data_IF_110793359014
#
_entry.id   IF_110793359014
#
_cell.length_a   1.000
_cell.length_b   1.000
_cell.length_c   1.000
_cell.angle_alpha   90.00
_cell.angle_beta   90.00
_cell.angle_gamma   90.00
#
_symmetry.space_group_name_H-M   'P 1'
#
loop_
_entity.id
_entity.type
_entity.pdbx_description
1 polymer ?
#
# COMPACT_ATOMS: atom_id res chain seq x y z
N UNK A 1 5.24 -1.66 29.03
CA UNK A 1 3.59 -1.77 29.50
C UNK A 1 4.00 0.28 29.65
N UNK A 2 3.90 0.67 28.76
CA UNK A 2 3.20 1.96 28.63
C UNK A 2 2.39 2.36 27.63
N UNK A 3 2.35 1.99 26.06
CA UNK A 3 1.95 2.17 25.62
C UNK A 3 0.45 1.58 25.87
N UNK A 4 -0.21 0.76 26.77
CA UNK A 4 -1.68 0.61 27.16
C UNK A 4 -2.03 2.02 27.63
N UNK A 5 -1.15 2.62 28.57
CA UNK A 5 -2.12 3.91 29.18
C UNK A 5 -1.92 4.49 28.24
N UNK A 6 -1.96 4.78 27.46
CA UNK A 6 -1.67 5.71 26.40
C UNK A 6 -3.33 5.77 25.65
N UNK A 7 -3.57 4.88 25.46
CA UNK A 7 -4.36 4.28 24.66
C UNK A 7 -6.08 4.33 25.53
N UNK A 8 -5.41 3.99 27.23
CA UNK A 8 -6.82 4.19 27.75
C UNK A 8 -7.20 5.67 28.69
N UNK A 9 -6.83 6.28 28.42
CA UNK A 9 -6.65 8.13 28.92
C UNK A 9 -7.43 8.46 27.48
N UNK A 10 -6.65 8.12 26.47
CA UNK A 10 -7.53 8.54 25.20
C UNK A 10 -9.49 8.50 25.03
N UNK A 11 -9.67 7.53 25.95
CA UNK A 11 -10.80 6.71 25.64
C UNK A 11 -11.68 7.40 26.22
N UNK A 12 -11.11 7.98 27.71
CA UNK A 12 -11.58 8.33 28.36
C UNK A 12 -12.40 9.86 28.42
N UNK A 13 -11.16 10.67 27.81
CA UNK A 13 -11.38 11.90 26.94
C UNK A 13 -12.47 12.28 25.93
N UNK A 14 -12.81 11.07 25.80
CA UNK A 14 -13.91 11.15 24.46
C UNK A 14 -14.80 11.12 25.44
N UNK A 15 -14.97 10.64 26.45
CA UNK A 15 -16.52 10.88 26.87
C UNK A 15 -17.11 11.88 28.33
N UNK A 16 -16.29 12.72 27.92
CA UNK A 16 -16.16 13.94 28.78
C UNK A 16 -17.08 14.80 28.33
N UNK A 17 -18.34 15.19 29.55
CA UNK A 17 -19.25 16.51 28.65
C UNK A 17 -18.07 17.56 28.42
N UNK A 18 -18.65 18.43 27.73
CA UNK A 18 -18.67 20.02 27.14
C UNK A 18 -18.14 20.67 28.48
N UNK A 19 -16.71 21.42 28.74
CA UNK A 19 -16.15 22.07 27.55
C UNK A 19 -14.83 21.29 27.07
N UNK A 20 -14.39 20.42 27.40
CA UNK A 20 -13.33 19.65 27.63
C UNK A 20 -12.96 18.79 26.32
N UNK A 21 -14.03 18.41 25.69
CA UNK A 21 -13.85 17.77 24.52
C UNK A 21 -13.27 18.45 23.52
N UNK A 22 -13.70 20.12 23.27
CA UNK A 22 -13.09 20.65 22.45
C UNK A 22 -11.47 21.00 22.46
N UNK A 23 -10.49 20.75 23.49
CA UNK A 23 -8.83 20.85 23.46
C UNK A 23 -8.70 19.37 22.65
N UNK A 24 -9.25 18.38 22.61
CA UNK A 24 -8.45 17.48 21.69
C UNK A 24 -7.92 17.74 20.16
N UNK A 25 -8.17 18.99 19.77
CA UNK A 25 -8.16 19.20 18.60
C UNK A 25 -7.47 20.27 18.80
N UNK A 26 -6.46 20.81 19.73
CA UNK A 26 -5.29 22.35 20.09
C UNK A 26 -3.91 21.35 20.08
N UNK A 27 -4.01 19.85 20.75
CA UNK A 27 -2.94 19.48 20.48
C UNK A 27 -1.89 18.93 19.23
N UNK A 28 -2.26 19.47 18.15
CA UNK A 28 -1.41 19.03 17.11
C UNK A 28 -0.23 19.72 16.86
N UNK A 29 1.17 18.85 17.48
CA UNK A 29 2.21 19.34 17.37
C UNK A 29 2.43 19.57 15.63
N UNK A 30 2.88 20.84 15.24
CA UNK A 30 3.24 21.13 14.09
C UNK A 30 4.43 21.13 12.89
N UNK A 31 4.93 19.46 13.36
CA UNK A 31 5.84 19.04 12.41
C UNK A 31 5.24 17.53 11.98
N UNK A 32 5.19 17.67 10.77
CA UNK A 32 4.58 16.74 9.67
C UNK A 32 3.85 15.31 9.80
N UNK A 33 3.80 14.75 10.79
CA UNK A 33 2.74 13.78 11.42
C UNK A 33 1.11 13.87 11.06
N UNK A 34 0.79 15.44 11.29
CA UNK A 34 -0.48 15.51 11.64
C UNK A 34 -1.44 14.86 9.89
N UNK A 35 -0.45 14.66 8.89
CA UNK A 35 -1.13 14.42 7.56
C UNK A 35 -1.46 12.67 8.31
N UNK A 36 -0.64 11.66 8.76
CA UNK A 36 -0.84 10.70 9.09
C UNK A 36 -1.90 9.95 9.87
N UNK A 37 -1.85 10.91 10.41
CA UNK A 37 -3.63 10.61 11.76
C UNK A 37 -4.98 10.98 11.37
N UNK A 38 -5.05 11.76 10.09
CA UNK A 38 -6.30 12.27 8.95
C UNK A 38 -6.84 11.10 8.33
N UNK A 39 -5.90 9.89 7.80
CA UNK A 39 -6.14 8.53 7.05
C UNK A 39 -6.90 7.96 7.74
N UNK A 40 -6.63 7.50 9.22
CA UNK A 40 -7.03 6.58 9.74
C UNK A 40 -8.39 6.45 10.42
N UNK A 41 -9.49 8.02 10.68
CA UNK A 41 -9.96 8.19 10.97
C UNK A 41 -10.86 7.88 9.95
N UNK A 42 -10.76 8.73 8.62
CA UNK A 42 -11.27 8.23 7.35
C UNK A 42 -11.80 7.16 7.12
N UNK A 43 -10.92 6.06 7.22
CA UNK A 43 -10.72 4.49 7.05
C UNK A 43 -11.85 3.88 8.08
N UNK A 44 -12.04 4.24 9.10
CA UNK A 44 -13.17 3.90 10.65
C UNK A 44 -14.53 3.90 10.02
N UNK A 45 -14.81 5.32 9.24
CA UNK A 45 -16.41 5.93 9.14
C UNK A 45 -16.14 5.05 7.54
N UNK A 46 -15.55 4.88 6.85
CA UNK A 46 -15.29 4.47 5.09
C UNK A 46 -15.83 2.55 5.32
N UNK A 47 -15.62 2.38 6.57
CA UNK A 47 -15.40 0.51 6.46
C UNK A 47 -17.39 0.53 6.96
N UNK A 48 -17.87 1.30 6.43
CA UNK A 48 -19.48 1.31 6.55
C UNK A 48 -20.47 1.57 5.14
N UNK A 49 -19.52 1.98 4.48
CA UNK A 49 -20.66 2.51 3.09
C UNK A 49 -19.15 1.30 2.01
N UNK A 50 -20.00 0.24 1.60
CA UNK A 50 -19.56 -0.22 0.25
C UNK A 50 -19.31 1.29 -0.99
N UNK A 51 -17.86 1.18 -0.95
CA UNK A 51 -17.13 2.35 -1.70
C UNK A 51 -17.88 2.15 -2.75
N UNK A 52 -18.00 3.20 -3.46
CA UNK A 52 -19.16 4.22 -4.98
C UNK A 52 -18.26 3.17 -5.68
N UNK A 53 -18.38 2.81 -6.73
CA UNK A 53 -17.79 1.94 -7.89
C UNK A 53 -17.38 2.95 -8.73
N UNK A 54 -15.99 3.34 -8.40
CA UNK A 54 -15.06 4.52 -9.19
C UNK A 54 -14.65 3.92 -10.38
N UNK A 55 -15.27 4.16 -11.51
CA UNK A 55 -15.01 3.31 -12.84
C UNK A 55 -13.87 4.25 -13.15
N UNK A 56 -12.71 4.72 -12.84
CA UNK A 56 -11.23 5.10 -13.10
C UNK A 56 -10.41 4.01 -12.67
N UNK A 57 -9.12 4.32 -12.64
CA UNK A 57 -8.23 3.87 -11.99
C UNK A 57 -7.46 5.01 -10.99
N UNK A 58 -6.98 4.60 -10.06
CA UNK A 58 -6.43 5.02 -9.25
C UNK A 58 -4.96 5.16 -9.28
N UNK A 59 -4.20 5.80 -9.52
CA UNK A 59 -2.84 5.70 -9.06
C UNK A 59 -2.24 6.89 -8.36
N UNK A 60 -1.62 6.12 -7.24
CA UNK A 60 -1.10 6.83 -6.06
C UNK A 60 -2.10 7.82 -5.20
N UNK A 61 -3.10 7.72 -5.01
CA UNK A 61 -4.36 8.08 -5.13
C UNK A 61 -4.92 9.34 -6.56
N UNK A 62 -4.46 9.38 -7.15
CA UNK A 62 -4.84 10.31 -8.32
C UNK A 62 -5.63 9.26 -9.43
N UNK A 63 -7.11 9.90 -9.84
CA UNK A 63 -8.18 9.33 -10.22
C UNK A 63 -7.97 9.62 -11.83
N UNK A 64 -7.66 8.40 -12.72
CA UNK A 64 -7.43 8.49 -13.95
C UNK A 64 -8.48 7.43 -14.78
N UNK A 65 -9.50 8.51 -15.76
CA UNK A 65 -10.30 7.86 -16.45
C UNK A 65 -10.55 7.18 -17.38
N UNK A 66 -9.41 7.56 -18.23
CA UNK A 66 -8.99 6.62 -19.40
C UNK A 66 -7.46 5.58 -19.18
N UNK A 67 -7.60 4.53 -19.60
CA UNK A 67 -6.98 3.37 -19.50
C UNK A 67 -5.77 3.63 -20.54
N UNK A 68 -5.44 4.16 -21.13
CA UNK A 68 -4.11 4.51 -21.77
C UNK A 68 -3.39 5.41 -20.96
N UNK A 69 -4.01 6.90 -20.45
CA UNK A 69 -3.29 7.89 -19.88
C UNK A 69 -2.86 7.16 -18.44
N UNK A 70 -4.06 6.42 -17.64
CA UNK A 70 -3.84 5.75 -16.57
C UNK A 70 -2.29 4.48 -16.45
N UNK A 71 -2.02 4.27 -17.44
CA UNK A 71 -0.66 3.36 -17.95
C UNK A 71 -0.17 3.85 -18.06
N UNK A 72 0.27 5.06 -18.98
CA UNK A 72 1.14 5.55 -19.54
C UNK A 72 2.18 6.32 -18.05
N UNK A 73 0.30 7.13 -17.46
CA UNK A 73 1.27 7.73 -16.01
C UNK A 73 1.54 6.88 -14.82
N UNK A 74 1.11 5.52 -14.89
CA UNK A 74 1.50 4.72 -13.94
C UNK A 74 3.28 4.32 -14.00
N UNK A 75 3.31 3.90 -15.26
CA UNK A 75 4.89 3.09 -15.67
C UNK A 75 5.56 4.83 -15.50
N UNK A 76 5.17 5.64 -16.15
CA UNK A 76 6.33 7.22 -15.80
C UNK A 76 6.79 7.43 -14.29
N UNK A 77 5.23 7.08 -13.43
CA UNK A 77 5.83 7.14 -12.04
C UNK A 77 6.81 6.22 -11.36
N UNK A 78 6.09 4.80 -12.06
CA UNK A 78 6.79 3.71 -11.02
C UNK A 78 8.13 3.88 -11.32
N UNK A 79 8.52 4.18 -12.77
CA UNK A 79 10.45 4.15 -13.35
C UNK A 79 10.73 5.49 -12.34
N UNK A 80 10.33 6.24 -11.94
CA UNK A 80 10.76 7.50 -10.98
C UNK A 80 10.24 6.98 -9.51
N UNK A 81 10.36 5.86 -9.22
CA UNK A 81 9.68 5.72 -7.53
C UNK A 81 10.68 5.00 -6.86
N UNK A 82 10.72 6.10 -5.61
CA UNK A 82 11.59 5.45 -3.78
C UNK A 82 10.52 5.54 -3.39
N UNK A 83 10.65 3.97 -3.08
CA UNK A 83 9.61 3.76 -1.47
C UNK A 83 10.34 4.61 -0.32
N UNK A 84 11.83 4.67 -0.69
CA UNK A 84 11.83 5.39 0.83
C UNK A 84 11.98 7.06 1.09
N UNK A 85 11.34 7.68 0.10
CA UNK A 85 10.93 8.79 0.26
C UNK A 85 9.55 9.14 -0.05
N UNK A 86 8.72 8.28 -0.48
CA UNK A 86 7.13 8.23 -1.15
C UNK A 86 6.69 7.46 -0.82
N UNK A 87 6.65 6.11 -0.22
CA UNK A 87 6.14 4.92 0.06
C UNK A 87 5.64 3.90 -0.41
N UNK A 88 4.46 3.67 -0.36
CA UNK A 88 4.15 2.49 -1.13
C UNK A 88 3.84 3.29 -2.87
N UNK A 89 3.81 2.79 -3.75
CA UNK A 89 3.47 2.37 -4.97
C UNK A 89 2.29 1.80 -5.35
N UNK A 90 1.00 2.25 -5.05
CA UNK A 90 -0.36 1.86 -5.99
C UNK A 90 -1.32 2.20 -6.95
N UNK A 91 -1.83 1.25 -7.43
CA UNK A 91 -2.79 1.19 -8.73
C UNK A 91 -3.96 0.47 -8.30
N UNK A 92 -5.22 1.01 -8.50
CA UNK A 92 -6.42 0.45 -7.95
C UNK A 92 -7.29 0.67 -9.31
N UNK A 93 -8.07 -0.72 -9.36
CA UNK A 93 -9.71 -0.48 -9.97
C UNK A 93 -10.58 -1.27 -9.53
N UNK A 94 -11.46 -1.08 -9.13
CA UNK A 94 -13.01 -1.95 -8.96
C UNK A 94 -12.51 -3.47 -7.91
N UNK A 95 -11.88 -3.44 -7.10
CA UNK A 95 -11.18 -3.66 -5.96
C UNK A 95 -10.22 -4.46 -6.39
N UNK A 96 -9.27 -4.61 -7.50
CA UNK A 96 -8.21 -4.97 -8.14
C UNK A 96 -7.04 -3.93 -7.72
N UNK A 97 -5.84 -4.49 -6.70
CA UNK A 97 -4.90 -3.89 -6.67
C UNK A 97 -3.75 -3.90 -6.95
N UNK A 98 -2.65 -3.36 -6.96
CA UNK A 98 -1.08 -3.65 -7.55
C UNK A 98 -0.29 -2.53 -6.84
N UNK A 99 0.57 -3.10 -6.22
CA UNK A 99 1.17 -2.58 -4.60
C UNK A 99 2.65 -2.82 -5.18
N UNK A 100 3.41 -1.64 -4.78
CA UNK A 100 5.28 -1.75 -5.45
C UNK A 100 5.97 -1.26 -3.96
N UNK A 101 6.94 -1.71 -3.40
CA UNK A 101 7.76 -0.90 -2.70
C UNK A 101 9.20 -1.52 -2.94
N UNK A 102 10.08 -0.45 -3.24
CA UNK A 102 11.27 -0.19 -3.35
C UNK A 102 11.82 0.71 -4.78
N UNK A 103 12.70 0.55 -4.89
CA UNK A 103 13.12 1.73 -6.25
C UNK A 103 13.76 0.66 -7.54
N UNK A 104 13.96 1.70 -8.53
CA UNK A 104 14.48 1.24 -9.83
C UNK A 104 16.40 0.23 -9.14
N UNK A 105 17.12 1.07 -8.06
CA UNK A 105 18.40 1.09 -7.60
C UNK A 105 18.33 -0.37 -6.69
N UNK A 106 17.21 -0.79 -6.15
CA UNK A 106 17.24 -1.84 -5.31
C UNK A 106 16.30 -3.31 -5.55
N UNK A 107 15.70 -2.86 -6.70
CA UNK A 107 14.32 -3.58 -6.74
C UNK A 107 13.43 -3.45 -6.08
N UNK A 108 12.19 -4.50 -6.75
CA UNK A 108 11.11 -3.97 -5.70
C UNK A 108 10.50 -5.32 -5.57
N UNK A 109 9.54 -5.17 -4.50
CA UNK A 109 8.59 -6.07 -3.65
C UNK A 109 7.36 -5.88 -4.73
N UNK A 110 6.31 -6.51 -5.23
CA UNK A 110 5.06 -6.28 -6.21
C UNK A 110 4.05 -7.29 -5.30
N UNK A 111 3.10 -6.93 -5.16
CA UNK A 111 1.59 -7.61 -4.45
C UNK A 111 0.73 -7.05 -5.66
N UNK A 112 -0.40 -7.79 -5.79
CA UNK A 112 -1.54 -7.84 -7.02
C UNK A 112 -2.36 -8.82 -6.25
N UNK A 113 -3.49 -8.43 -5.97
CA UNK A 113 -4.54 -8.77 -6.06
C UNK A 113 -6.01 -8.56 -7.11
N UNK A 114 -6.95 -9.39 -7.48
CA UNK A 114 -8.28 -8.88 -7.99
C UNK A 114 -9.17 -8.17 -6.94
N UNK A 115 -8.91 -8.94 -5.64
CA UNK A 115 -10.12 -8.16 -4.59
C UNK A 115 -9.40 -8.00 -3.18
N UNK A 116 -8.94 -6.73 -3.18
CA UNK A 116 -8.62 -6.30 -1.57
C UNK A 116 -8.69 -6.19 -0.33
N UNK A 117 -10.28 -7.19 -1.05
CA UNK A 117 -11.41 -7.43 0.58
C UNK A 117 -10.81 -8.80 1.08
N UNK A 118 -9.96 -9.62 0.36
CA UNK A 118 -10.11 -11.11 0.36
C UNK A 118 -8.21 -10.85 0.81
N UNK A 119 -7.86 -11.53 1.72
CA UNK A 119 -6.79 -11.38 2.43
C UNK A 119 -6.06 -12.65 1.72
N UNK A 120 -6.82 -13.63 1.26
CA UNK A 120 -6.33 -14.65 0.49
C UNK A 120 -6.14 -14.38 -0.78
N UNK A 121 -6.48 -13.62 -1.30
CA UNK A 121 -6.36 -13.48 -2.94
C UNK A 121 -5.37 -12.95 -3.25
N UNK A 122 -4.54 -12.27 -2.08
CA UNK A 122 -3.25 -11.38 -2.32
C UNK A 122 -2.03 -12.02 -2.81
N UNK A 123 -0.96 -11.68 -3.95
CA UNK A 123 -0.65 -12.82 -4.17
C UNK A 123 1.17 -11.51 -4.27
N UNK A 124 2.25 -12.36 -3.80
CA UNK A 124 3.47 -12.00 -4.44
C UNK A 124 4.52 -12.01 -5.73
N UNK A 125 4.76 -11.51 -6.55
CA UNK A 125 5.39 -11.50 -7.48
C UNK A 125 6.64 -12.13 -7.30
N UNK A 126 6.96 -13.20 -7.74
CA UNK A 126 8.18 -14.29 -7.65
C UNK A 126 8.30 -15.20 -6.64
N UNK A 127 9.16 -15.81 -5.88
CA UNK A 127 8.47 -17.21 -5.01
C UNK A 127 9.79 -16.85 -3.39
N UNK A 128 9.28 -16.99 -2.90
CA UNK A 128 8.98 -16.99 -0.88
C UNK A 128 10.66 -18.15 -0.65
N UNK A 129 10.67 -19.20 -1.80
CA UNK A 129 11.66 -20.50 -1.13
C UNK A 129 12.50 -20.27 -1.06
N UNK A 130 13.13 -18.76 -2.08
CA UNK A 130 14.66 -18.53 -1.70
C UNK A 130 15.34 -18.38 -0.40
N UNK A 131 16.47 -18.77 0.08
CA UNK A 131 16.82 -19.07 1.08
C UNK A 131 17.75 -17.27 1.05
N UNK A 132 18.68 -17.11 -0.22
CA UNK A 132 19.21 -15.87 -0.62
C UNK A 132 18.33 -14.86 -0.18
N UNK A 133 18.75 -14.06 0.58
CA UNK A 133 18.55 -12.30 0.67
C UNK A 133 18.91 -11.07 0.18
N UNK A 134 18.12 -10.46 0.33
CA UNK A 134 18.47 -9.06 -0.37
C UNK A 134 18.28 -7.82 0.12
N UNK A 135 18.76 -6.82 0.21
CA UNK A 135 18.85 -5.29 1.36
C UNK A 135 17.39 -4.62 0.41
N UNK A 136 16.55 -3.99 0.72
CA UNK A 136 15.33 -3.16 -0.17
C UNK A 136 15.19 -1.90 0.93
N UNK A 137 15.25 -0.83 0.67
CA UNK A 137 15.32 0.76 1.12
C UNK A 137 14.08 1.09 1.11
N UNK A 138 13.10 0.81 2.50
CA UNK A 138 11.76 1.22 2.86
C UNK A 138 11.54 2.78 3.69
N UNK A 139 10.53 3.05 3.71
CA UNK A 139 10.34 4.30 4.03
C UNK A 139 10.76 4.86 5.27
N UNK A 140 11.02 3.78 6.54
CA UNK A 140 11.35 3.06 7.64
C UNK A 140 12.90 2.60 7.92
N UNK A 141 13.55 2.40 7.13
CA UNK A 141 14.98 2.05 6.90
C UNK A 141 15.10 0.85 5.93
N UNK A 142 16.17 0.12 5.67
CA UNK A 142 16.56 -1.20 4.91
C UNK A 142 15.99 -2.07 5.46
N UNK A 143 15.36 -3.21 4.82
CA UNK A 143 15.31 -4.58 5.13
C UNK A 143 15.76 -5.51 4.54
N UNK A 144 15.31 -6.69 4.81
CA UNK A 144 15.87 -7.63 4.59
C UNK A 144 14.92 -8.66 3.80
N UNK A 145 14.80 -8.80 2.45
CA UNK A 145 13.95 -9.72 2.13
C UNK A 145 14.24 -10.97 0.91
N UNK A 146 13.62 -12.42 1.04
CA UNK A 146 13.57 -13.28 0.06
C UNK A 146 14.21 -12.91 -1.48
N UNK A 147 15.25 -13.11 -1.88
CA UNK A 147 15.37 -12.29 -3.18
C UNK A 147 14.99 -12.62 -4.22
N UNK A 148 14.35 -14.11 -3.89
CA UNK A 148 13.21 -14.70 -5.35
C UNK A 148 12.22 -13.80 -5.26
N UNK A 149 11.56 -12.67 -4.17
CA UNK A 149 10.16 -12.01 -4.44
C UNK A 149 11.06 -10.21 -4.96
N UNK A 150 12.12 -10.22 -5.26
CA UNK A 150 12.68 -9.08 -6.01
C UNK A 150 12.53 -9.24 -7.30
N UNK A 151 11.59 -8.32 -7.57
CA UNK A 151 12.08 -7.84 -9.36
C UNK A 151 12.48 -6.50 -9.72
N UNK A 152 13.09 -6.61 -10.68
CA UNK A 152 13.85 -5.49 -11.21
C UNK A 152 12.62 -4.67 -12.26
N UNK A 153 12.64 -3.42 -12.07
CA UNK A 153 12.04 -2.45 -12.86
C UNK A 153 11.42 -2.74 -13.79
N UNK A 154 12.30 -3.39 -14.50
CA UNK A 154 11.54 -4.20 -16.23
C UNK A 154 10.64 -5.05 -15.71
N UNK A 155 10.79 -5.77 -14.84
CA UNK A 155 10.02 -7.22 -14.59
C UNK A 155 8.57 -6.52 -14.02
N UNK A 156 9.10 -5.85 -13.28
CA UNK A 156 7.52 -5.02 -12.44
C UNK A 156 6.81 -4.29 -13.50
N UNK A 157 7.57 -3.35 -14.24
CA UNK A 157 6.66 -2.95 -15.20
C UNK A 157 5.91 -3.75 -16.15
N UNK A 158 6.17 -5.21 -16.65
CA UNK A 158 5.52 -6.36 -17.29
C UNK A 158 4.77 -6.72 -16.64
N UNK A 159 4.58 -6.72 -15.26
CA UNK A 159 3.31 -6.75 -14.00
C UNK A 159 2.41 -6.16 -14.06
N UNK A 160 2.90 -4.77 -13.94
CA UNK A 160 2.10 -3.28 -13.79
C UNK A 160 1.08 -3.58 -15.23
N UNK A 161 1.71 -3.75 -16.66
CA UNK A 161 0.75 -3.52 -17.43
C UNK A 161 0.06 -4.69 -17.95
N UNK A 162 -0.23 -6.13 -17.14
CA UNK A 162 -0.51 -7.07 -17.58
C UNK A 162 -1.67 -6.90 -16.41
N UNK A 163 -1.46 -5.75 -14.96
CA UNK A 163 -2.73 -5.55 -14.13
C UNK A 163 -3.73 -4.79 -14.79
N UNK A 164 -2.69 -3.67 -15.73
CA UNK A 164 -3.58 -3.02 -16.62
C UNK A 164 -5.28 -3.64 -17.91
N UNK A 165 -4.66 -5.01 -17.73
CA UNK A 165 -5.42 -5.42 -18.52
C UNK A 165 -6.17 -6.96 -17.62
N UNK A 166 -5.53 -8.07 -17.05
CA UNK A 166 -6.54 -8.76 -15.93
C UNK A 166 -7.07 -8.49 -15.14
N UNK A 167 -6.57 -6.82 -14.19
CA UNK A 167 -6.92 -6.54 -13.15
C UNK A 167 -6.87 -7.37 -11.77
N UNK A 168 -5.99 -8.31 -11.51
CA UNK A 168 -5.18 -8.74 -10.65
C UNK A 168 -3.90 -9.77 -11.43
N UNK A 169 -3.42 -10.41 -10.48
CA UNK A 169 -1.96 -11.27 -10.47
C UNK A 169 -2.11 -11.68 -12.67
N UNK A 170 -1.24 -11.65 -13.30
CA UNK A 170 -0.97 -12.12 -14.53
C UNK A 170 -0.87 -13.66 -14.49
N UNK A 171 -1.78 -14.80 -14.69
CA UNK A 171 -1.45 -16.05 -14.97
C UNK A 171 -0.22 -16.27 -15.54
N UNK A 172 0.26 -15.07 -16.76
CA UNK A 172 1.47 -15.94 -17.60
C UNK A 172 2.60 -15.62 -16.32
N UNK A 173 2.68 -14.97 -15.39
CA UNK A 173 3.81 -14.62 -14.28
C UNK A 173 3.78 -15.33 -13.59
N UNK A 174 5.16 -15.67 -12.71
CA UNK A 174 5.04 -16.49 -11.54
C UNK A 174 4.40 -15.79 -10.49
N UNK A 175 3.47 -15.70 -9.60
CA UNK A 175 3.14 -15.36 -8.35
C UNK A 175 3.36 -16.32 -7.13
N UNK A 176 3.66 -16.18 -6.19
CA UNK A 176 3.07 -17.23 -4.78
C UNK A 176 2.10 -16.40 -3.92
N UNK A 177 1.90 -17.69 -3.45
CA UNK A 177 0.00 -17.21 -2.80
C UNK A 177 0.24 -17.72 -1.67
N UNK A 178 -0.50 -17.18 -0.06
CA UNK A 178 -0.55 -17.92 0.84
C UNK A 178 -0.39 -17.07 2.07
N UNK A 179 -0.35 -17.05 3.41
CA UNK A 179 -0.33 -16.53 4.61
C UNK A 179 0.85 -15.54 4.38
N UNK A 180 1.88 -15.83 4.33
CA UNK A 180 3.21 -15.94 4.15
C UNK A 180 3.51 -14.26 3.46
N UNK A 181 2.33 -14.10 2.19
CA UNK A 181 2.54 -12.96 1.15
C UNK A 181 2.34 -11.91 1.98
N UNK A 182 1.39 -11.84 2.72
CA UNK A 182 1.18 -10.40 3.97
C UNK A 182 1.94 -10.32 4.67
N UNK A 183 3.02 -11.11 4.77
CA UNK A 183 4.28 -10.65 6.18
C UNK A 183 4.74 -9.68 5.23
N UNK A 184 4.85 -9.79 4.02
CA UNK A 184 5.46 -8.79 3.05
C UNK A 184 5.00 -7.75 2.61
N UNK A 185 3.68 -7.50 2.81
CA UNK A 185 3.22 -6.65 2.43
C UNK A 185 3.34 -5.23 3.17
N UNK A 186 3.13 -4.29 2.74
CA UNK A 186 3.90 -2.94 3.53
C UNK A 186 2.13 -2.18 3.74
N UNK A 187 2.30 -1.83 5.12
CA UNK A 187 0.77 -1.31 5.63
C UNK A 187 -0.01 -2.00 6.89
#
# INVERSE_FOLDING_TARGET
MLAVLVVAEYVLLGQAPEPWSSLSALLIPANGAGAILGQVVGEARAAKRRPAIVDAWVINGNEQKKTDRATASAIEDLAGWDSATTGRFVVGRNGGLFEAVGSAATGFIVHCTADYHDDGAWRVLGSLTSRDETEIRMPFGPVLVPMGVVSDLQTTNRALLRFFHYRGPDPDLHWTSGEQVLDLKFG
#
